data_IF_407187680152
#
_entry.id   IF_407187680152
#
_cell.length_a   1.000
_cell.length_b   1.000
_cell.length_c   1.000
_cell.angle_alpha   90.00
_cell.angle_beta   90.00
_cell.angle_gamma   90.00
#
_symmetry.space_group_name_H-M   'P 1'
#
loop_
_entity.id
_entity.type
_entity.pdbx_description
1 polymer ?
#
# COMPACT_ATOMS: atom_id res chain seq x y z
N UNK A 1 -5.04 8.81 -4.09
CA UNK A 1 -6.14 8.68 -3.89
C UNK A 1 -7.29 9.36 -5.13
N UNK A 2 -8.62 9.02 -4.95
CA UNK A 2 -9.13 9.08 -6.05
C UNK A 2 -10.11 10.42 -5.91
N UNK A 3 -10.16 10.97 -4.63
CA UNK A 3 -11.02 12.19 -4.23
C UNK A 3 -10.06 13.26 -4.54
N UNK A 4 -10.62 14.07 -5.27
CA UNK A 4 -9.21 15.23 -6.16
C UNK A 4 -9.44 16.33 -5.09
N UNK A 5 -10.11 16.37 -3.47
CA UNK A 5 -10.23 17.71 -2.48
C UNK A 5 -9.13 17.10 -2.05
N UNK A 6 -9.10 15.79 -1.24
CA UNK A 6 -7.87 15.18 -0.24
C UNK A 6 -7.05 15.27 -0.84
N UNK A 7 -6.43 15.30 -2.46
CA UNK A 7 -4.81 15.37 -2.90
C UNK A 7 -4.99 16.74 -2.86
N UNK A 8 -5.53 17.44 -3.10
CA UNK A 8 -5.53 19.13 -3.28
C UNK A 8 -4.80 19.53 -1.65
N UNK A 9 -5.63 18.93 -1.04
CA UNK A 9 -5.56 19.47 0.32
C UNK A 9 -3.81 19.05 1.00
N UNK A 10 -3.97 17.54 0.51
CA UNK A 10 -2.27 17.64 0.98
C UNK A 10 -1.15 17.69 0.12
N UNK A 11 -1.55 18.55 -0.98
CA UNK A 11 -0.85 19.01 -2.04
C UNK A 11 -0.34 20.50 -1.57
N UNK A 12 -1.59 20.74 0.07
CA UNK A 12 -1.36 22.34 -0.27
C UNK A 12 -0.80 22.15 1.29
N UNK A 13 -0.36 21.00 1.68
CA UNK A 13 0.16 21.14 3.00
C UNK A 13 -1.18 20.68 4.15
N UNK A 14 -1.80 20.71 3.62
CA UNK A 14 -3.49 20.30 4.80
C UNK A 14 -3.62 18.59 4.94
N UNK A 15 -3.63 18.24 5.94
CA UNK A 15 -3.63 16.91 6.77
C UNK A 15 -5.47 16.30 6.71
N UNK A 16 -5.77 15.80 6.04
CA UNK A 16 -7.28 15.44 5.75
C UNK A 16 -7.88 14.60 7.26
N UNK A 17 -6.98 14.09 8.17
CA UNK A 17 -7.24 13.24 9.60
C UNK A 17 -6.38 13.82 10.66
N UNK A 18 -6.76 13.73 11.54
CA UNK A 18 -6.14 14.07 13.22
C UNK A 18 -5.70 12.68 13.61
N UNK A 19 -3.77 13.21 13.34
CA UNK A 19 -2.99 11.90 13.94
C UNK A 19 -1.95 12.71 14.61
N UNK A 20 -1.06 12.55 16.26
CA UNK A 20 -0.31 13.47 16.28
C UNK A 20 0.79 13.31 15.79
N UNK A 21 1.30 14.67 15.57
CA UNK A 21 3.10 14.68 14.65
C UNK A 21 2.98 13.98 13.30
N UNK A 22 1.47 14.32 12.84
CA UNK A 22 1.54 13.39 10.98
C UNK A 22 1.67 14.73 10.45
N UNK A 23 1.10 15.96 10.59
CA UNK A 23 1.54 17.03 9.81
C UNK A 23 2.83 17.96 9.67
N UNK A 24 3.69 17.55 10.98
CA UNK A 24 4.85 17.72 10.54
C UNK A 24 5.82 16.71 10.23
N UNK A 25 5.25 15.64 10.18
CA UNK A 25 6.28 14.29 9.71
C UNK A 25 6.16 14.58 8.08
N UNK A 26 4.96 15.06 7.20
CA UNK A 26 4.35 15.32 6.16
C UNK A 26 5.21 16.69 5.94
N UNK A 27 4.86 17.62 6.30
CA UNK A 27 5.72 18.58 5.86
C UNK A 27 6.97 18.44 6.00
N UNK A 28 8.07 17.75 7.07
CA UNK A 28 9.43 17.86 6.74
C UNK A 28 9.70 17.05 5.29
N UNK A 29 8.85 15.65 5.11
CA UNK A 29 9.47 14.92 4.17
C UNK A 29 8.79 15.87 2.53
N UNK A 30 7.59 16.61 2.40
CA UNK A 30 7.61 17.31 1.01
C UNK A 30 8.38 18.41 1.28
N UNK A 31 9.20 19.02 2.16
CA UNK A 31 10.12 19.95 1.99
C UNK A 31 11.34 19.10 1.44
N UNK A 32 11.82 18.28 1.62
CA UNK A 32 12.99 17.52 1.68
C UNK A 32 12.50 16.18 0.26
N UNK A 33 12.14 16.89 -0.80
CA UNK A 33 11.24 16.26 -1.84
C UNK A 33 11.32 14.56 -2.01
N UNK A 34 10.88 13.96 -0.39
CA UNK A 34 10.95 12.55 -0.47
C UNK A 34 9.52 11.59 -0.19
N UNK A 35 8.39 12.92 -0.12
CA UNK A 35 7.01 12.53 0.02
C UNK A 35 6.12 13.78 -1.09
N UNK A 36 5.71 12.82 -2.32
CA UNK A 36 4.86 13.75 -3.16
C UNK A 36 3.49 13.19 -3.47
N UNK A 37 2.47 14.20 -3.52
CA UNK A 37 1.15 13.37 -3.92
C UNK A 37 0.39 13.29 -4.80
N UNK A 38 0.20 12.20 -5.66
CA UNK A 38 -0.89 12.34 -6.96
C UNK A 38 -2.24 11.85 -7.05
N UNK A 39 -2.81 12.53 -7.47
CA UNK A 39 -3.91 11.55 -7.90
C UNK A 39 -4.26 10.46 -9.14
N UNK A 40 -2.74 10.25 -10.23
CA UNK A 40 -2.49 9.53 -10.99
C UNK A 40 -1.94 8.58 -10.37
N UNK A 41 -2.47 7.06 -10.65
CA UNK A 41 -2.57 5.58 -10.46
C UNK A 41 -0.77 5.21 -11.58
N UNK A 42 -1.09 6.21 -12.49
CA UNK A 42 0.22 5.96 -13.69
C UNK A 42 1.28 6.82 -13.04
N UNK A 43 1.70 7.54 -12.67
CA UNK A 43 3.10 8.36 -12.21
C UNK A 43 3.09 7.83 -11.30
N UNK A 44 2.20 7.13 -9.99
CA UNK A 44 2.62 6.45 -9.00
C UNK A 44 3.50 4.75 -9.36
N UNK A 45 3.12 4.33 -10.41
CA UNK A 45 3.17 2.94 -10.48
C UNK A 45 4.75 3.30 -11.52
N UNK A 46 4.91 4.38 -12.42
CA UNK A 46 6.23 4.83 -13.18
C UNK A 46 7.01 5.10 -12.19
N UNK A 47 6.64 5.94 -11.07
CA UNK A 47 7.80 6.19 -9.95
C UNK A 47 7.91 5.38 -8.84
N UNK A 48 8.00 4.25 -8.77
CA UNK A 48 7.76 2.54 -7.35
C UNK A 48 8.21 1.77 -8.12
N UNK A 49 9.38 0.73 -7.07
CA UNK A 49 9.52 -0.65 -7.13
C UNK A 49 8.34 -1.39 -6.60
N UNK A 50 8.05 -0.96 -5.52
CA UNK A 50 7.03 -1.68 -4.44
C UNK A 50 6.02 -0.68 -4.02
N UNK A 51 4.35 -1.08 -4.10
CA UNK A 51 3.45 -0.28 -4.80
C UNK A 51 2.22 -1.09 -3.15
N UNK A 52 1.89 0.17 -2.57
CA UNK A 52 1.14 -0.39 -1.51
C UNK A 52 -0.19 -0.27 -1.56
N UNK A 53 -1.49 -1.27 -1.77
CA UNK A 53 -2.54 -0.97 -1.60
C UNK A 53 -3.14 -1.20 -0.60
N UNK A 54 -3.65 0.22 -0.17
CA UNK A 54 -3.99 0.65 1.72
C UNK A 54 -5.47 1.45 1.39
N UNK A 55 -6.57 1.03 0.48
CA UNK A 55 -7.69 1.07 0.99
C UNK A 55 -8.55 0.72 1.50
N UNK A 56 -9.96 1.68 1.60
CA UNK A 56 -10.99 0.82 2.58
C UNK A 56 -11.67 0.03 2.43
N UNK A 57 -11.73 -1.53 3.24
CA UNK A 57 -12.51 -2.25 2.93
C UNK A 57 -13.39 -2.83 3.83
N UNK A 58 -14.83 -1.96 3.26
CA UNK A 58 -15.48 -1.56 4.47
C UNK A 58 -16.46 -3.12 4.31
N UNK A 59 -17.43 -3.50 5.66
CA UNK A 59 -18.34 -4.16 5.66
C UNK A 59 -18.97 -4.51 4.73
N UNK A 60 -19.77 -5.21 3.84
CA UNK A 60 -21.14 -5.18 3.00
C UNK A 60 -22.25 -5.67 4.28
N UNK A 61 -23.45 -5.41 3.87
CA UNK A 61 -24.54 -5.34 4.66
C UNK A 61 -24.88 -7.15 5.34
N UNK A 62 -24.27 -8.08 4.85
CA UNK A 62 -24.04 -9.27 5.31
C UNK A 62 -22.78 -9.58 6.52
N UNK A 63 -21.77 -8.29 6.44
CA UNK A 63 -20.71 -8.46 7.14
C UNK A 63 -19.56 -9.47 6.29
N UNK A 64 -19.70 -9.39 5.04
CA UNK A 64 -18.91 -9.50 4.21
C UNK A 64 -18.00 -8.51 4.30
N UNK A 65 -16.22 -8.73 3.62
CA UNK A 65 -15.61 -7.84 3.66
C UNK A 65 -15.79 -6.94 2.22
N UNK A 66 -16.21 -5.53 1.64
CA UNK A 66 -16.33 -5.02 0.21
C UNK A 66 -14.77 -4.99 -0.78
N UNK A 67 -14.32 -5.97 -1.28
CA UNK A 67 -12.77 -6.10 -2.18
C UNK A 67 -13.22 -5.16 -3.12
N UNK A 68 -14.39 -4.63 -3.96
CA UNK A 68 -14.37 -3.74 -4.78
C UNK A 68 -13.34 -2.54 -5.18
N UNK A 69 -12.95 -2.17 -3.64
CA UNK A 69 -12.00 -0.85 -3.65
C UNK A 69 -10.41 -1.85 -4.24
N UNK A 70 -10.20 -2.62 -3.94
CA UNK A 70 -8.78 -3.55 -3.85
C UNK A 70 -9.11 -4.27 -5.46
N UNK A 71 -10.08 -4.38 -5.49
CA UNK A 71 -10.54 -4.96 -7.19
C UNK A 71 -9.64 -3.93 -8.30
N UNK A 72 -10.59 -2.94 -7.86
CA UNK A 72 -10.80 -1.51 -8.76
C UNK A 72 -8.67 -0.90 -8.69
N UNK A 73 -8.14 -0.89 -8.38
CA UNK A 73 -7.15 -0.55 -7.81
C UNK A 73 -6.29 -1.34 -8.45
N UNK A 74 -5.85 -2.16 -7.92
CA UNK A 74 -5.67 -3.67 -8.72
C UNK A 74 -5.73 -3.40 -10.35
N UNK A 75 -6.94 -3.40 -10.72
CA UNK A 75 -7.22 -3.11 -12.51
C UNK A 75 -6.37 -1.88 -12.81
N UNK A 76 -6.20 -0.82 -12.50
CA UNK A 76 -5.64 0.27 -12.79
C UNK A 76 -4.07 0.24 -12.60
N UNK A 77 -3.74 -0.40 -11.48
CA UNK A 77 -2.39 -1.23 -11.60
C UNK A 77 -1.78 -1.54 -12.58
N UNK A 78 -2.40 -2.63 -12.88
CA UNK A 78 -2.54 -3.87 -14.45
C UNK A 78 -2.61 -2.70 -15.31
N UNK A 79 -3.12 -2.25 -15.89
CA UNK A 79 -3.38 -1.05 -16.70
C UNK A 79 -2.25 -0.01 -17.30
N UNK A 80 -1.36 0.02 -16.05
CA UNK A 80 -0.25 1.08 -15.87
C UNK A 80 1.22 0.38 -15.80
N UNK A 81 1.32 -0.95 -15.50
CA UNK A 81 2.71 -2.04 -15.87
C UNK A 81 3.76 -1.51 -16.75
N UNK A 82 4.81 -1.31 -16.38
CA UNK A 82 5.33 -0.76 -17.74
C UNK A 82 7.14 -1.80 -17.12
N UNK A 83 6.86 -2.51 -16.18
CA UNK A 83 8.31 -3.41 -15.37
C UNK A 83 7.76 -3.60 -14.28
N UNK A 84 8.64 -4.74 -14.35
CA UNK A 84 8.64 -5.54 -12.66
C UNK A 84 8.20 -4.36 -11.54
N UNK A 85 6.73 -5.10 -10.77
CA UNK A 85 6.59 -4.37 -9.42
C UNK A 85 6.50 -5.23 -8.68
N UNK A 86 6.47 -4.92 -7.34
CA UNK A 86 6.02 -5.57 -5.96
C UNK A 86 4.85 -5.18 -5.40
N UNK A 87 3.76 -5.54 -5.57
CA UNK A 87 2.44 -4.83 -5.22
C UNK A 87 1.65 -5.28 -3.83
N UNK A 88 1.80 -4.56 -2.70
CA UNK A 88 2.02 -5.11 -1.55
C UNK A 88 0.11 -4.52 -0.65
N UNK A 89 -0.73 -5.97 -0.77
CA UNK A 89 -1.78 -5.68 -0.05
C UNK A 89 -1.88 -5.36 1.58
N UNK A 90 -1.79 -3.85 1.81
CA UNK A 90 -1.79 -3.59 3.31
C UNK A 90 -3.54 -3.75 4.15
N UNK A 91 -4.35 -3.19 2.88
CA UNK A 91 -5.91 -2.92 3.60
C UNK A 91 -5.76 -4.68 4.21
N UNK A 92 -6.87 -4.39 4.98
CA UNK A 92 -7.46 -5.28 6.28
C UNK A 92 -8.10 -6.42 5.60
N UNK A 93 -8.13 -7.18 4.97
CA UNK A 93 -8.57 -7.96 4.20
C UNK A 93 -8.84 -9.84 4.61
N UNK A 94 -10.43 -10.69 4.24
CA UNK A 94 -9.74 -11.91 4.35
C UNK A 94 -9.08 -12.69 3.52
N UNK A 95 -8.41 -13.79 4.41
CA UNK A 95 -7.57 -14.82 3.81
C UNK A 95 -7.55 -14.91 2.34
N UNK A 96 -6.85 -15.51 1.30
CA UNK A 96 -7.03 -15.28 0.18
C UNK A 96 -7.06 -14.62 -1.10
N UNK A 97 -7.31 -12.92 -0.23
CA UNK A 97 -7.25 -12.16 -1.10
C UNK A 97 -6.30 -11.72 -2.17
N UNK A 98 -5.10 -11.80 -2.12
CA UNK A 98 -3.69 -11.89 -2.78
C UNK A 98 -3.72 -12.65 -3.96
N UNK A 99 -4.74 -13.84 -3.68
CA UNK A 99 -5.02 -14.80 -5.37
C UNK A 99 -5.99 -13.75 -6.22
N UNK A 100 -6.80 -13.16 -5.34
CA UNK A 100 -7.87 -12.22 -6.82
C UNK A 100 -7.11 -11.11 -6.81
N UNK A 101 -6.60 -10.57 -6.37
CA UNK A 101 -5.45 -9.48 -6.71
C UNK A 101 -4.84 -9.83 -7.99
N UNK A 102 -4.07 -10.37 -7.51
CA UNK A 102 -2.67 -11.25 -8.29
C UNK A 102 -3.75 -12.11 -9.84
N UNK A 103 -4.76 -12.40 -9.64
CA UNK A 103 -6.01 -12.90 -10.74
C UNK A 103 -6.72 -11.53 -11.38
N UNK A 104 -6.65 -10.72 -11.24
CA UNK A 104 -7.17 -9.14 -11.29
C UNK A 104 -6.03 -8.91 -11.89
N UNK A 105 -4.34 -8.71 -11.73
CA UNK A 105 -3.61 -7.63 -12.38
C UNK A 105 -3.66 -8.37 -13.73
N UNK A 106 -3.36 -10.12 -13.35
CA UNK A 106 -2.97 -10.97 -14.54
C UNK A 106 -3.87 -10.75 -16.00
N UNK A 107 -5.10 -10.80 -15.21
CA UNK A 107 -6.11 -10.29 -16.50
C UNK A 107 -6.29 -9.22 -17.06
N UNK A 108 -5.40 -8.10 -16.26
CA UNK A 108 -6.08 -6.80 -17.22
C UNK A 108 -4.96 -6.03 -17.36
N UNK A 109 -3.23 -6.75 -17.01
CA UNK A 109 -1.84 -6.84 -17.68
C UNK A 109 -1.79 -7.07 -19.31
N UNK A 110 -2.26 -6.10 -19.76
CA UNK A 110 -1.92 -6.32 -21.30
C UNK A 110 -0.18 -6.84 -21.65
N UNK A 111 0.50 -5.38 -21.32
CA UNK A 111 1.99 -5.76 -21.40
C UNK A 111 2.56 -7.18 -21.09
N UNK A 112 2.44 -8.09 -20.25
CA UNK A 112 2.72 -9.19 -20.30
C UNK A 112 4.05 -8.59 -18.96
N UNK A 113 3.95 -8.11 -18.10
CA UNK A 113 5.14 -7.84 -17.09
C UNK A 113 4.61 -8.82 -15.93
N UNK A 114 6.15 -9.19 -15.63
CA UNK A 114 5.97 -9.53 -14.17
C UNK A 114 5.95 -8.94 -13.12
N UNK A 115 4.79 -9.25 -11.88
CA UNK A 115 5.09 -9.00 -10.79
C UNK A 115 4.79 -9.61 -9.55
N UNK A 116 5.00 -9.65 -8.15
CA UNK A 116 4.70 -10.19 -7.01
C UNK A 116 3.81 -9.43 -5.95
N UNK A 117 2.60 -10.46 -5.82
CA UNK A 117 1.70 -9.68 -4.93
C UNK A 117 1.95 -10.35 -3.49
N UNK A 118 1.96 -9.52 -2.35
CA UNK A 118 2.65 -10.05 -1.32
C UNK A 118 1.57 -9.31 0.06
N UNK A 119 1.45 -10.40 0.40
CA UNK A 119 0.10 -10.30 1.67
C UNK A 119 1.08 -9.25 2.54
N UNK A 120 0.80 -7.83 3.51
CA UNK A 120 1.62 -6.85 4.44
C UNK A 120 0.64 -6.30 5.15
N UNK A 121 -0.10 -7.23 6.38
CA UNK A 121 -1.27 -6.30 7.32
C UNK A 121 -0.46 -5.32 8.08
N UNK A 122 -1.68 -4.68 8.74
CA UNK A 122 -1.18 -3.45 9.76
C UNK A 122 -1.94 -3.80 10.79
N UNK A 123 -0.97 -2.84 12.21
CA UNK A 123 -1.91 -3.15 13.33
C UNK A 123 -1.95 -2.08 13.88
N UNK A 124 -2.07 -1.06 13.43
CA UNK A 124 -2.39 0.60 13.85
C UNK A 124 -3.05 0.99 14.43
N UNK A 125 -2.88 1.98 15.55
CA UNK A 125 -4.28 2.53 16.35
C UNK A 125 -4.10 3.68 15.99
N UNK A 126 -5.60 4.08 15.63
CA UNK A 126 -5.45 5.75 15.44
C UNK A 126 -5.48 6.72 16.35
N UNK A 127 -4.78 7.36 16.37
CA UNK A 127 -4.23 8.63 17.36
C UNK A 127 -2.84 7.82 17.89
N UNK A 128 -1.84 7.04 17.58
CA UNK A 128 -0.89 6.41 17.90
C UNK A 128 -0.17 5.56 16.64
N UNK A 129 -0.79 6.34 15.53
CA UNK A 129 -0.67 5.56 14.40
C UNK A 129 1.25 5.66 14.14
N UNK A 130 1.56 7.25 14.06
CA UNK A 130 3.26 6.95 13.80
C UNK A 130 4.43 5.90 14.90
N UNK A 131 3.42 5.88 16.56
CA UNK A 131 4.28 5.17 16.90
C UNK A 131 4.37 3.79 16.47
N UNK A 132 3.10 3.62 16.51
CA UNK A 132 2.81 1.95 16.33
C UNK A 132 3.90 1.47 15.05
N UNK A 133 4.03 2.58 13.87
CA UNK A 133 4.89 2.22 13.19
C UNK A 133 6.29 2.24 13.42
N UNK A 134 6.60 3.38 14.10
CA UNK A 134 8.33 3.31 14.16
C UNK A 134 8.74 2.57 15.16
N UNK A 135 7.45 1.69 15.96
CA UNK A 135 8.04 0.63 17.05
C UNK A 135 7.30 -0.40 16.61
N UNK A 136 6.85 -1.31 15.88
CA UNK A 136 5.89 -2.41 15.71
C UNK A 136 6.54 -3.73 16.59
N UNK A 137 5.66 -4.35 17.36
CA UNK A 137 5.92 -5.23 17.90
C UNK A 137 6.63 -6.35 16.56
N UNK A 138 6.01 -6.44 15.54
CA UNK A 138 6.20 -7.39 14.39
C UNK A 138 6.45 -6.48 12.92
N UNK A 139 7.03 -7.30 11.96
CA UNK A 139 6.49 -7.29 10.38
C UNK A 139 6.20 -8.14 9.75
N UNK A 140 4.88 -8.54 9.43
CA UNK A 140 4.76 -9.60 8.64
C UNK A 140 4.63 -9.22 7.20
N UNK A 141 5.28 -10.49 6.33
CA UNK A 141 5.11 -10.23 5.19
C UNK A 141 4.77 -12.07 4.47
N UNK A 142 3.73 -12.14 3.81
CA UNK A 142 2.95 -13.41 3.33
C UNK A 142 3.33 -12.89 1.79
N UNK A 143 4.72 -13.96 1.15
CA UNK A 143 4.82 -14.23 -0.52
C UNK A 143 4.07 -15.41 -0.04
N UNK A 144 4.21 -15.63 -2.06
CA UNK A 144 4.30 -16.86 -2.92
C UNK A 144 5.28 -17.50 -3.09
N UNK A 145 6.35 -16.64 -3.18
CA UNK A 145 8.10 -17.07 -3.76
C UNK A 145 8.99 -15.91 -3.23
N UNK A 146 10.32 -16.08 -3.15
CA UNK A 146 11.34 -15.40 -2.66
C UNK A 146 11.65 -14.17 -3.10
N UNK A 147 11.14 -13.89 -4.22
CA UNK A 147 11.71 -12.08 -5.07
C UNK A 147 11.80 -11.65 -4.14
N UNK A 148 9.97 -10.92 -3.77
CA UNK A 148 9.94 -9.85 -3.14
C UNK A 148 10.72 -9.75 -1.95
N UNK A 149 11.16 -11.07 -1.24
CA UNK A 149 11.17 -11.01 -0.17
C UNK A 149 12.48 -9.60 0.58
N UNK A 150 13.66 -9.76 -0.71
CA UNK A 150 14.80 -8.49 0.23
C UNK A 150 14.59 -7.45 -0.15
N UNK A 151 13.13 -7.30 -1.31
CA UNK A 151 12.83 -5.08 -1.57
C UNK A 151 11.94 -5.70 -0.55
N UNK A 152 11.19 -6.53 0.10
CA UNK A 152 10.07 -5.57 1.10
C UNK A 152 10.59 -5.99 2.72
N UNK A 153 12.43 -6.32 3.37
CA UNK A 153 12.94 -6.58 4.10
C UNK A 153 13.75 -4.86 3.99
N UNK A 154 14.06 -4.95 2.76
CA UNK A 154 14.75 -3.12 2.67
C UNK A 154 13.48 -2.19 2.73
N UNK A 155 12.94 -2.24 2.42
CA UNK A 155 11.53 -0.89 3.07
C UNK A 155 11.49 -1.18 4.58
N UNK A 156 11.55 -2.32 5.27
CA UNK A 156 11.42 -2.32 6.88
C UNK A 156 12.64 -2.03 7.41
N UNK A 157 14.10 -2.49 7.23
CA UNK A 157 15.31 -1.93 7.57
C UNK A 157 15.45 -0.86 8.80
N UNK A 158 14.53 0.16 8.23
CA UNK A 158 14.87 1.25 9.41
C UNK A 158 14.14 1.26 10.80
N UNK A 159 13.07 0.03 11.14
CA UNK A 159 12.42 -0.27 11.79
C UNK A 159 12.89 -1.53 12.17
N UNK A 160 13.83 -1.32 13.53
CA UNK A 160 14.69 -2.31 14.11
C UNK A 160 13.71 -3.61 14.96
N UNK A 161 12.82 -3.96 14.23
CA UNK A 161 11.53 -5.07 14.39
C UNK A 161 11.59 -6.40 13.86
N UNK A 162 11.12 -7.82 14.41
CA UNK A 162 11.25 -8.71 14.09
C UNK A 162 10.07 -8.81 12.80
N UNK A 163 11.24 -9.28 11.66
CA UNK A 163 10.35 -9.58 10.49
C UNK A 163 9.96 -10.82 10.17
N UNK A 164 8.69 -11.07 9.84
CA UNK A 164 8.24 -12.56 10.06
C UNK A 164 7.82 -12.71 8.48
N UNK A 165 8.88 -13.77 7.84
CA UNK A 165 7.95 -14.10 6.49
C UNK A 165 7.23 -15.57 6.52
N UNK A 166 5.85 -15.70 5.83
CA UNK A 166 5.01 -16.54 5.74
C UNK A 166 4.47 -16.73 4.51
N UNK A 167 3.54 -17.84 4.07
CA UNK A 167 3.06 -17.77 2.88
C UNK A 167 1.53 -17.28 3.15
#
# INVERSE_FOLDING_TARGET
DNNPEKVRMLREGGIPIYEPGLEALVARNVAAGRLRFTGSIQEGVACSEVIFIAVPTPPLPDGAVDLSFIEGVAREIAGCLDGYRIIVDKSTVPVKTGEKVTETIRRYNKAGVDFDVVSNPEFLREGFAIEDLMKPDRVVIGVLGPRPVEAMKAVYAPFDAPIIVTD
#
